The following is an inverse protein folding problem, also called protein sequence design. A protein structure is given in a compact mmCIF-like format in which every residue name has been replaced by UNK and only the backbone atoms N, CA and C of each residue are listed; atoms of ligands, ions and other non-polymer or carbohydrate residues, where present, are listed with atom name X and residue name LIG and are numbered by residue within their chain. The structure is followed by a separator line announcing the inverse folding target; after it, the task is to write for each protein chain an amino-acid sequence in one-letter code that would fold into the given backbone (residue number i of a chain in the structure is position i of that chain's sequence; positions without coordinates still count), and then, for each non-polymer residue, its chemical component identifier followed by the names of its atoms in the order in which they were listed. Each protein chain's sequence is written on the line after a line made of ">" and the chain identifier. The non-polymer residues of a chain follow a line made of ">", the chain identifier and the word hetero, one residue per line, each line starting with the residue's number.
data_IF_684376003836
#
_entry.id   IF_684376003836
#
_cell.length_a   1.000
_cell.length_b   1.000
_cell.length_c   1.000
_cell.angle_alpha   90.00
_cell.angle_beta   90.00
_cell.angle_gamma   90.00
#
_symmetry.space_group_name_H-M   'P 1'
#
loop_
_entity.id
_entity.type
_entity.pdbx_description
1 polymer ?
#
# COMPACT_ATOMS: atom_id res chain seq x y z
N UNK A 1 27.31 -33.32 -23.11
CA UNK A 1 27.15 -32.85 -22.11
C UNK A 1 25.85 -32.94 -21.39
N UNK A 2 25.87 -33.92 -20.74
CA UNK A 2 24.98 -34.77 -19.94
C UNK A 2 25.62 -34.96 -18.78
N UNK A 3 25.21 -35.35 -17.11
CA UNK A 3 25.74 -35.81 -16.05
C UNK A 3 25.75 -34.17 -14.90
N UNK A 4 25.20 -33.63 -14.44
CA UNK A 4 25.13 -33.62 -13.02
C UNK A 4 23.94 -33.52 -12.28
N UNK A 5 23.02 -34.97 -12.43
CA UNK A 5 21.80 -35.24 -11.58
C UNK A 5 22.17 -36.06 -10.09
N UNK A 6 22.71 -35.05 -8.88
CA UNK A 6 23.30 -35.97 -7.81
C UNK A 6 21.76 -36.31 -6.80
N UNK A 7 21.51 -37.87 -7.17
CA UNK A 7 20.28 -38.31 -6.07
C UNK A 7 20.68 -37.45 -4.60
N UNK A 8 19.57 -36.66 -4.11
CA UNK A 8 19.60 -36.66 -2.66
C UNK A 8 18.87 -37.81 -2.10
N UNK A 9 19.06 -38.67 -1.47
CA UNK A 9 18.61 -39.68 -0.73
C UNK A 9 17.83 -38.97 1.07
N UNK A 10 16.67 -39.52 0.69
CA UNK A 10 15.77 -39.08 1.82
C UNK A 10 15.21 -40.54 2.52
N UNK A 11 16.40 -40.69 3.47
CA UNK A 11 15.99 -41.40 4.53
C UNK A 11 16.71 -40.83 5.97
N UNK A 12 15.43 -40.67 6.80
CA UNK A 12 15.67 -41.14 8.21
C UNK A 12 14.87 -39.56 8.84
N UNK A 13 13.58 -39.14 8.58
CA UNK A 13 13.20 -38.69 10.36
C UNK A 13 11.67 -39.79 10.58
N UNK A 14 12.07 -40.01 11.78
CA UNK A 14 11.33 -40.90 12.28
C UNK A 14 10.39 -39.84 13.41
N UNK A 15 8.76 -39.68 13.42
CA UNK A 15 7.81 -38.60 13.70
C UNK A 15 7.07 -39.73 14.93
N UNK A 16 7.93 -40.07 16.03
CA UNK A 16 7.47 -40.28 17.51
C UNK A 16 7.33 -39.20 18.36
N UNK A 17 6.43 -38.53 18.92
CA UNK A 17 6.39 -38.63 20.54
C UNK A 17 5.73 -37.52 20.89
N UNK A 18 4.69 -36.56 20.22
CA UNK A 18 3.50 -35.54 21.07
C UNK A 18 2.47 -36.26 21.71
N UNK A 19 2.56 -36.08 22.50
CA UNK A 19 0.87 -36.90 23.54
C UNK A 19 0.34 -35.28 23.35
N UNK A 20 -0.58 -35.45 22.95
CA UNK A 20 -2.35 -34.65 23.23
C UNK A 20 -2.91 -35.20 24.16
N UNK A 21 -2.19 -34.81 25.67
CA UNK A 21 -3.40 -34.81 26.93
C UNK A 21 -2.72 -34.12 28.23
N UNK A 22 -3.67 -33.37 27.95
CA UNK A 22 -3.44 -31.88 29.25
C UNK A 22 -3.28 -30.57 28.67
N UNK A 23 -4.38 -30.06 28.63
CA UNK A 23 -5.04 -28.71 28.52
C UNK A 23 -6.82 -28.68 28.98
N UNK A 24 -6.19 -28.47 30.64
CA UNK A 24 -7.54 -28.33 31.07
C UNK A 24 -8.30 -27.06 31.08
N UNK A 25 -9.34 -26.80 30.60
CA UNK A 25 -10.47 -25.78 30.37
C UNK A 25 -11.56 -25.49 31.06
N UNK A 26 -10.78 -25.36 32.51
CA UNK A 26 -11.53 -24.72 33.77
C UNK A 26 -11.34 -23.62 34.36
N UNK A 27 -11.44 -22.36 34.06
CA UNK A 27 -11.71 -20.77 34.51
C UNK A 27 -11.93 -20.27 33.75
N UNK A 28 -12.52 -19.42 33.35
CA UNK A 28 -12.90 -18.18 33.00
C UNK A 28 -14.14 -17.75 33.60
N UNK A 29 -14.07 -17.61 34.60
CA UNK A 29 -15.52 -16.79 35.13
C UNK A 29 -15.69 -15.91 34.79
N UNK A 30 -17.03 -15.94 33.96
CA UNK A 30 -17.41 -14.59 33.31
C UNK A 30 -17.89 -13.43 34.17
N UNK A 31 -17.56 -12.63 35.34
CA UNK A 31 -18.46 -11.69 35.90
C UNK A 31 -18.68 -10.40 35.34
N UNK A 32 -20.11 -10.71 35.74
CA UNK A 32 -21.84 -9.74 35.64
C UNK A 32 -21.10 -8.27 35.69
N UNK A 33 -21.00 -7.86 34.66
CA UNK A 33 -21.12 -5.98 34.69
C UNK A 33 -22.77 -5.81 34.88
N UNK A 34 -23.05 -5.11 36.24
CA UNK A 34 -24.20 -4.94 36.41
C UNK A 34 -23.98 -2.85 35.84
N UNK A 35 -25.16 -3.19 34.91
CA UNK A 35 -25.83 -1.65 34.46
C UNK A 35 -26.47 -0.83 35.10
N UNK A 36 -26.19 -0.15 36.26
CA UNK A 36 -26.58 0.52 37.06
C UNK A 36 -27.50 1.67 36.14
N UNK A 37 -28.87 1.97 36.19
CA UNK A 37 -29.55 3.06 35.22
C UNK A 37 -29.22 4.46 35.38
N UNK A 38 -29.21 4.99 33.98
CA UNK A 38 -29.16 6.47 34.21
C UNK A 38 -30.29 7.21 33.98
N UNK A 39 -30.96 8.00 35.19
CA UNK A 39 -31.96 8.32 35.69
C UNK A 39 -31.88 9.56 34.70
N UNK A 40 -32.73 9.84 33.60
CA UNK A 40 -32.88 10.90 32.77
C UNK A 40 -33.92 11.85 33.58
N UNK A 41 -34.35 12.52 34.31
CA UNK A 41 -35.10 13.20 34.84
C UNK A 41 -34.57 14.48 35.77
N UNK A 42 -33.81 15.44 35.27
CA UNK A 42 -33.49 16.80 35.81
C UNK A 42 -32.82 17.62 34.89
N UNK A 43 -33.07 18.73 33.71
CA UNK A 43 -32.59 19.90 33.15
C UNK A 43 -33.46 20.36 32.85
N UNK A 44 -34.58 21.09 33.46
CA UNK A 44 -35.05 22.46 33.19
C UNK A 44 -34.73 23.08 33.67
N UNK A 45 -34.13 23.86 33.48
CA UNK A 45 -33.31 25.03 34.55
C UNK A 45 -33.48 26.39 32.76
N UNK A 46 -34.29 27.24 32.48
CA UNK A 46 -34.33 28.49 31.45
C UNK A 46 -33.42 29.43 32.15
N UNK A 47 -32.50 29.94 30.90
CA UNK A 47 -31.23 31.15 31.42
C UNK A 47 -32.11 32.26 30.30
N UNK A 48 -32.89 33.54 30.85
CA UNK A 48 -33.19 34.48 29.36
C UNK A 48 -31.77 34.77 28.76
N UNK A 49 -32.50 35.72 27.77
CA UNK A 49 -30.70 35.90 26.59
C UNK A 49 -30.98 37.29 26.95
N UNK A 50 -30.19 38.00 27.23
CA UNK A 50 -29.13 39.55 27.73
C UNK A 50 -29.00 39.55 25.97
N UNK A 51 -29.46 40.82 25.43
CA UNK A 51 -29.19 41.13 24.15
C UNK A 51 -27.99 41.70 24.83
N UNK A 52 -26.47 41.67 24.51
CA UNK A 52 -25.89 42.64 24.82
C UNK A 52 -24.89 43.07 23.05
N UNK A 53 -24.72 44.52 22.76
CA UNK A 53 -23.85 44.36 21.86
C UNK A 53 -22.69 43.81 21.57
N UNK A 54 -22.52 43.19 20.22
CA UNK A 54 -21.31 42.43 19.66
C UNK A 54 -21.09 43.60 18.81
N UNK A 55 -19.74 44.29 19.02
CA UNK A 55 -18.50 44.97 18.63
C UNK A 55 -18.28 44.12 17.40
N UNK A 56 -17.87 44.82 16.05
CA UNK A 56 -18.11 43.50 14.72
C UNK A 56 -15.93 43.25 15.11
N UNK A 57 -16.11 42.37 15.28
CA UNK A 57 -15.19 41.45 14.54
C UNK A 57 -15.08 41.10 13.38
N UNK A 58 -13.81 42.12 13.05
CA UNK A 58 -13.78 41.67 11.52
C UNK A 58 -12.92 40.04 11.65
N UNK A 59 -13.81 38.93 10.75
CA UNK A 59 -12.91 37.94 10.28
C UNK A 59 -12.46 38.17 9.36
N UNK A 60 -10.89 37.85 9.61
CA UNK A 60 -9.62 37.95 8.37
C UNK A 60 -10.16 36.73 8.37
N UNK A 61 -10.86 36.79 6.70
CA UNK A 61 -10.96 35.68 5.72
C UNK A 61 -9.71 34.69 5.39
N UNK A 62 -10.07 33.77 6.24
CA UNK A 62 -9.12 32.44 6.22
C UNK A 62 -9.43 32.48 4.27
N UNK A 63 -8.28 32.20 3.44
CA UNK A 63 -8.54 32.07 1.72
C UNK A 63 -8.17 30.47 2.11
N UNK A 64 -8.92 29.68 2.48
CA UNK A 64 -9.34 28.27 2.20
C UNK A 64 -9.29 28.74 0.82
N UNK A 65 -7.77 28.44 -0.38
CA UNK A 65 -7.57 28.21 -0.99
C UNK A 65 -7.75 26.67 -1.00
N UNK A 66 -8.80 26.45 -2.10
CA UNK A 66 -9.68 25.17 -1.89
C UNK A 66 -8.40 24.40 -3.06
N UNK A 67 -7.26 23.67 -2.29
CA UNK A 67 -6.34 22.61 -2.59
C UNK A 67 -7.03 21.82 -3.83
N UNK A 68 -6.36 22.01 -4.74
CA UNK A 68 -7.20 20.78 -6.09
C UNK A 68 -6.68 19.61 -5.56
N UNK A 69 -7.98 18.82 -5.92
CA UNK A 69 -8.08 17.93 -5.35
C UNK A 69 -7.04 16.47 -6.11
N UNK A 70 -5.98 17.06 -7.10
CA UNK A 70 -5.10 16.04 -7.15
C UNK A 70 -3.90 16.52 -6.50
N UNK A 71 -4.32 17.80 -5.52
CA UNK A 71 -2.79 18.19 -4.86
C UNK A 71 -1.88 16.78 -4.10
N UNK A 72 -2.63 15.76 -3.51
CA UNK A 72 -2.14 14.96 -3.02
C UNK A 72 -2.66 13.46 -3.08
N UNK A 73 -2.33 12.13 -2.44
CA UNK A 73 -2.52 10.74 -3.33
C UNK A 73 -4.26 10.76 -2.31
N UNK A 74 -5.16 10.14 -3.25
CA UNK A 74 -6.23 9.68 -2.46
C UNK A 74 -6.01 8.55 -1.74
N UNK A 75 -6.74 9.21 -0.22
CA UNK A 75 -6.56 8.24 0.68
C UNK A 75 -7.82 7.13 0.64
N UNK A 76 -8.53 7.16 -0.03
CA UNK A 76 -9.81 6.12 -0.68
C UNK A 76 -9.35 4.99 -1.47
N UNK A 77 -9.47 3.85 -0.58
CA UNK A 77 -9.12 2.60 -1.45
C UNK A 77 -10.63 2.14 -2.12
N UNK A 78 -10.34 1.44 -3.72
CA UNK A 78 -10.83 1.32 -4.47
C UNK A 78 -10.50 -0.35 -5.02
N UNK A 79 -11.16 -1.06 -4.50
CA UNK A 79 -11.24 -2.37 -5.23
C UNK A 79 -12.10 -2.58 -6.12
N UNK A 80 -11.75 -3.22 -7.02
CA UNK A 80 -12.42 -3.65 -8.06
C UNK A 80 -12.75 -4.25 -8.18
N UNK A 81 -13.82 -4.62 -8.86
CA UNK A 81 -15.30 -5.99 -8.93
C UNK A 81 -14.23 -7.17 -9.17
N UNK A 82 -13.06 -7.18 -10.07
CA UNK A 82 -12.35 -8.43 -10.58
C UNK A 82 -12.14 -8.68 -8.83
N UNK A 83 -11.22 -8.09 -8.17
CA UNK A 83 -10.70 -8.88 -7.16
C UNK A 83 -11.32 -9.51 -5.83
N UNK A 84 -12.81 -9.31 -6.52
CA UNK A 84 -13.48 -10.34 -5.66
C UNK A 84 -13.67 -11.76 -6.06
N UNK A 85 -13.13 -12.28 -7.05
CA UNK A 85 -13.01 -13.04 -8.08
C UNK A 85 -12.34 -14.23 -7.24
N UNK A 86 -12.29 -15.65 -8.06
CA UNK A 86 -11.42 -17.22 -7.34
C UNK A 86 -9.53 -16.83 -7.66
N UNK A 87 -9.33 -15.51 -8.44
CA UNK A 87 -8.20 -14.94 -7.99
C UNK A 87 -7.20 -14.41 -7.76
N UNK A 88 -8.14 -14.16 -6.29
CA UNK A 88 -7.66 -12.68 -5.26
C UNK A 88 -8.31 -13.36 -4.05
N UNK A 89 -6.94 -14.09 -3.21
CA UNK A 89 -7.33 -14.56 -1.91
C UNK A 89 -7.22 -13.09 -0.61
N UNK A 90 -6.22 -12.20 -1.05
CA UNK A 90 -6.69 -11.10 0.28
C UNK A 90 -7.08 -9.85 -0.69
N UNK A 91 -7.77 -8.88 0.43
CA UNK A 91 -7.84 -7.62 -0.29
C UNK A 91 -7.62 -6.97 1.52
N UNK A 92 -7.06 -5.76 1.10
CA UNK A 92 -6.64 -4.79 2.18
C UNK A 92 -7.39 -3.37 2.33
N UNK A 93 -8.15 -3.45 3.02
CA UNK A 93 -9.11 -2.13 2.95
C UNK A 93 -8.18 -1.06 4.21
N UNK A 94 -7.49 -0.99 4.67
CA UNK A 94 -6.65 -0.27 5.71
C UNK A 94 -5.39 -0.34 5.46
N UNK A 95 -5.07 0.35 4.38
CA UNK A 95 -3.47 0.14 3.77
C UNK A 95 -2.39 1.03 4.58
N UNK A 96 -1.33 0.91 4.75
CA UNK A 96 -0.38 1.98 5.34
C UNK A 96 0.34 2.95 4.01
N UNK A 97 0.38 3.77 4.22
CA UNK A 97 0.74 4.91 3.64
C UNK A 97 2.37 5.42 4.05
N UNK A 98 2.87 5.00 4.77
CA UNK A 98 4.04 5.45 5.39
C UNK A 98 5.36 4.73 4.55
N UNK A 99 6.56 5.73 4.19
CA UNK A 99 7.47 5.18 3.30
C UNK A 99 8.66 4.77 4.25
N UNK A 100 8.57 4.80 5.73
CA UNK A 100 9.90 4.61 6.76
C UNK A 100 9.66 3.14 6.85
N UNK A 101 8.72 2.09 6.33
CA UNK A 101 8.56 1.01 6.11
C UNK A 101 10.27 -0.13 5.83
N UNK A 102 10.30 -0.69 6.61
CA UNK A 102 11.49 -1.38 6.69
C UNK A 102 11.23 -2.70 6.36
N UNK A 103 9.83 -3.32 6.14
CA UNK A 103 9.22 -4.32 5.40
C UNK A 103 9.11 -5.84 6.77
N UNK A 104 8.78 -6.40 6.43
CA UNK A 104 8.21 -7.62 7.31
C UNK A 104 9.40 -8.65 7.62
N UNK A 105 9.31 -8.50 9.20
CA UNK A 105 10.67 -9.20 9.71
C UNK A 105 11.78 -8.40 9.92
N UNK A 106 11.68 -7.33 9.26
CA UNK A 106 13.28 -6.40 9.18
C UNK A 106 13.14 -5.19 10.48
N UNK A 107 11.85 -4.98 11.04
CA UNK A 107 11.57 -3.86 12.12
C UNK A 107 11.48 -4.98 13.08
N UNK A 108 11.37 -6.23 13.37
CA UNK A 108 10.95 -7.30 14.34
C UNK A 108 13.02 -7.92 15.13
N UNK A 109 13.92 -7.73 14.10
CA UNK A 109 14.83 -7.91 14.10
C UNK A 109 15.69 -6.59 15.35
N UNK A 110 15.02 -5.51 14.86
CA UNK A 110 15.72 -4.72 15.34
C UNK A 110 15.04 -4.48 16.39
N UNK A 111 14.08 -4.57 16.87
CA UNK A 111 13.49 -3.99 18.40
C UNK A 111 13.69 -5.15 19.55
N UNK A 112 13.96 -6.45 18.87
CA UNK A 112 14.71 -7.93 19.38
C UNK A 112 15.63 -8.05 19.95
N UNK A 113 16.26 -6.61 19.35
CA UNK A 113 17.92 -7.09 19.30
C UNK A 113 18.63 -7.90 18.89
N UNK A 114 18.52 -8.27 17.81
CA UNK A 114 18.89 -9.36 17.27
C UNK A 114 19.53 -8.59 16.16
N UNK A 115 19.94 -7.46 15.86
CA UNK A 115 20.86 -6.70 14.61
C UNK A 115 22.07 -6.28 15.88
N UNK A 116 23.07 -5.88 15.83
CA UNK A 116 23.98 -5.05 16.27
C UNK A 116 23.35 -3.82 16.69
N UNK A 117 24.27 -3.14 17.48
CA UNK A 117 23.26 -1.77 17.93
C UNK A 117 24.15 -0.62 16.38
N UNK A 118 23.69 0.34 16.26
CA UNK A 118 23.75 1.48 14.98
C UNK A 118 23.09 1.15 13.68
N UNK A 119 22.91 -0.52 13.67
CA UNK A 119 22.66 -0.63 12.33
C UNK A 119 21.11 -0.34 11.50
N UNK A 120 20.91 0.40 10.77
CA UNK A 120 19.58 1.01 10.41
C UNK A 120 19.20 0.27 9.20
N UNK A 121 17.94 0.31 8.76
CA UNK A 121 17.57 -0.16 7.27
C UNK A 121 17.10 0.66 7.20
N UNK A 122 17.99 0.86 5.76
CA UNK A 122 17.52 1.83 4.87
C UNK A 122 15.91 1.68 4.13
N UNK A 123 15.23 2.54 4.01
CA UNK A 123 13.63 3.01 3.45
C UNK A 123 13.50 4.05 2.62
N UNK A 124 12.32 3.64 2.00
CA UNK A 124 11.99 4.46 0.87
C UNK A 124 12.04 6.25 1.35
N UNK A 125 11.94 6.42 2.76
CA UNK A 125 12.02 8.03 3.15
C UNK A 125 13.02 8.34 3.07
N UNK A 126 14.05 7.66 3.40
CA UNK A 126 15.58 7.80 3.28
C UNK A 126 16.10 8.41 2.26
N UNK A 127 15.58 8.09 1.01
CA UNK A 127 16.06 8.30 -0.21
C UNK A 127 15.69 9.65 -0.33
N UNK A 128 16.71 10.58 -1.36
CA UNK A 128 16.68 11.50 -1.73
C UNK A 128 16.88 11.88 -3.12
N UNK A 129 16.56 12.95 -3.66
CA UNK A 129 17.40 13.06 -5.13
C UNK A 129 18.21 14.41 -4.59
N UNK A 130 19.83 13.59 -5.06
CA UNK A 130 21.39 14.57 -4.94
C UNK A 130 21.02 15.79 -5.14
N UNK A 131 20.00 16.62 -6.24
CA UNK A 131 19.67 17.37 -6.43
C UNK A 131 18.86 18.16 -5.77
N UNK A 132 18.24 18.12 -5.16
CA UNK A 132 16.90 18.36 -4.60
C UNK A 132 15.75 18.99 -5.05
N UNK A 133 15.95 18.88 -6.55
CA UNK A 133 15.13 18.99 -7.31
C UNK A 133 14.02 17.89 -8.78
N UNK A 134 13.18 17.61 -8.91
CA UNK A 134 12.64 17.04 -9.90
C UNK A 134 12.02 18.03 -10.98
N UNK A 135 12.63 17.73 -12.36
CA UNK A 135 12.53 18.57 -13.64
C UNK A 135 11.14 19.06 -13.79
N UNK A 136 10.05 17.67 -13.67
CA UNK A 136 8.42 18.38 -13.23
C UNK A 136 7.89 18.58 -12.37
N UNK A 137 7.59 20.09 -12.48
CA UNK A 137 6.43 20.77 -10.91
C UNK A 137 5.04 20.57 -11.59
N UNK A 138 5.02 20.31 -12.55
CA UNK A 138 3.23 19.98 -13.08
C UNK A 138 2.43 19.28 -12.12
N UNK A 139 1.33 19.42 -11.54
CA UNK A 139 0.64 18.97 -11.32
C UNK A 139 -0.28 17.64 -11.58
N UNK A 140 -0.58 16.50 -11.36
CA UNK A 140 -0.96 15.54 -12.54
C UNK A 140 -2.42 15.58 -12.79
N UNK A 141 -2.88 15.62 -13.94
CA UNK A 141 -4.14 15.59 -14.59
C UNK A 141 -5.14 14.51 -14.03
N UNK A 142 -4.50 13.07 -13.93
CA UNK A 142 -5.75 11.96 -13.03
C UNK A 142 -4.73 11.15 -12.37
N UNK A 143 -5.12 10.57 -11.55
CA UNK A 143 -4.74 9.41 -10.37
C UNK A 143 -5.33 7.97 -11.19
N UNK A 144 -4.56 7.22 -10.91
CA UNK A 144 -4.65 5.90 -11.39
C UNK A 144 -4.64 5.08 -10.09
N UNK A 145 -5.36 4.12 -10.06
CA UNK A 145 -5.29 3.47 -8.28
C UNK A 145 -5.08 2.00 -9.34
N UNK A 146 -4.00 1.24 -8.83
CA UNK A 146 -3.88 -0.30 -8.97
C UNK A 146 -3.74 -1.50 -8.30
N UNK A 147 -4.01 -2.17 -7.60
CA UNK A 147 -4.00 -3.06 -6.83
C UNK A 147 -3.25 -4.50 -7.51
N UNK A 148 -2.11 -4.52 -6.19
CA UNK A 148 -1.28 -6.10 -6.61
C UNK A 148 -2.20 -7.25 -5.73
N UNK A 149 -2.72 -7.73 -6.74
CA UNK A 149 -3.11 -9.21 -6.01
C UNK A 149 -2.50 -10.30 -6.47
N UNK A 150 -3.17 -11.12 -5.58
CA UNK A 150 -2.70 -12.74 -6.02
C UNK A 150 -3.54 -13.90 -5.43
N UNK A 151 -3.00 -14.86 -5.41
CA UNK A 151 -3.53 -16.39 -4.86
C UNK A 151 -2.79 -17.35 -4.39
N UNK A 152 -2.45 -17.45 -3.43
CA UNK A 152 -1.15 -17.77 -2.95
C UNK A 152 -1.25 -19.85 -3.38
N UNK A 153 -2.57 -19.92 -3.02
CA UNK A 153 -3.27 -21.29 -3.00
C UNK A 153 -2.82 -21.84 -4.88
N UNK A 154 -3.13 -20.97 -5.71
CA UNK A 154 -2.97 -21.40 -6.95
C UNK A 154 -1.93 -20.64 -7.79
N UNK A 155 -0.96 -20.00 -7.20
CA UNK A 155 0.40 -19.40 -7.55
C UNK A 155 0.20 -18.31 -8.40
N UNK A 156 -1.30 -17.68 -8.48
CA UNK A 156 -1.33 -16.50 -9.57
C UNK A 156 -1.30 -15.01 -8.72
N UNK A 157 -0.85 -14.20 -9.87
CA UNK A 157 -0.32 -12.56 -9.34
C UNK A 157 -0.69 -11.85 -10.41
N UNK A 158 -1.56 -10.85 -10.16
CA UNK A 158 -2.30 -9.78 -10.94
C UNK A 158 -2.22 -8.36 -10.30
N UNK A 159 -2.86 -7.65 -11.39
CA UNK A 159 -3.10 -6.56 -11.61
C UNK A 159 -4.83 -6.40 -10.85
N UNK A 160 -5.54 -5.66 -10.12
CA UNK A 160 -6.55 -6.34 -9.90
C UNK A 160 -7.52 -6.66 -10.32
N UNK A 161 -7.03 -7.93 -9.78
CA UNK A 161 -7.59 -9.46 -9.87
C UNK A 161 -7.54 -9.85 -11.17
N UNK A 162 -6.84 -9.08 -11.98
CA UNK A 162 -6.49 -9.82 -13.44
C UNK A 162 -5.33 -10.15 -14.11
N UNK A 163 -4.60 -11.55 -14.53
CA UNK A 163 -3.78 -11.79 -14.66
C UNK A 163 -3.64 -11.06 -16.09
N UNK A 164 -1.93 -11.45 -16.68
CA UNK A 164 -1.72 -10.75 -17.98
C UNK A 164 -1.97 -11.97 -19.11
N UNK A 165 -2.42 -11.05 -20.25
CA UNK A 165 -3.46 -11.40 -21.18
C UNK A 165 -4.94 -11.65 -20.97
N UNK A 166 -5.62 -11.28 -19.46
CA UNK A 166 -6.82 -11.59 -19.01
C UNK A 166 -7.40 -9.76 -18.86
N UNK A 167 -6.25 -9.18 -19.15
CA UNK A 167 -6.70 -7.77 -18.57
C UNK A 167 -6.16 -6.74 -19.96
N UNK A 168 -6.53 -5.91 -19.85
CA UNK A 168 -6.50 -4.83 -20.71
C UNK A 168 -5.48 -3.54 -20.72
N UNK A 169 -4.65 -3.32 -21.57
CA UNK A 169 -3.85 -2.33 -21.11
C UNK A 169 -4.36 -1.04 -20.46
N UNK A 170 -3.30 -0.81 -20.08
CA UNK A 170 -3.38 1.07 -19.51
C UNK A 170 -3.05 1.42 -19.73
N UNK A 171 -3.81 3.23 -20.55
CA UNK A 171 -3.55 3.89 -21.59
C UNK A 171 -3.05 5.01 -20.86
N UNK A 172 -2.32 5.46 -21.33
CA UNK A 172 -1.23 6.80 -20.95
C UNK A 172 -1.25 7.92 -21.94
N UNK A 173 -1.30 8.97 -21.92
CA UNK A 173 -1.74 10.06 -22.78
C UNK A 173 0.51 10.71 -23.08
N UNK A 174 0.79 11.02 -23.80
CA UNK A 174 1.94 11.24 -24.22
C UNK A 174 2.31 12.87 -23.37
N UNK A 175 3.15 13.49 -22.53
CA UNK A 175 3.30 14.26 -22.02
C UNK A 175 2.57 14.72 -20.83
N UNK A 176 0.98 13.71 -20.69
CA UNK A 176 0.72 14.00 -19.58
C UNK A 176 0.68 13.35 -17.94
N UNK A 177 0.92 14.06 -17.19
CA UNK A 177 1.39 14.03 -15.72
C UNK A 177 0.67 13.42 -15.13
N UNK A 178 0.14 11.97 -14.55
CA UNK A 178 -0.54 11.02 -14.39
C UNK A 178 0.24 10.92 -12.43
N UNK A 179 -0.62 10.90 -11.47
CA UNK A 179 -0.75 10.07 -10.68
C UNK A 179 -0.63 8.57 -10.25
N UNK A 180 0.28 7.87 -9.65
CA UNK A 180 -0.15 6.07 -10.04
C UNK A 180 -0.37 5.86 -8.19
N UNK A 181 -1.06 4.98 -7.96
CA UNK A 181 -1.47 4.68 -6.69
C UNK A 181 -1.28 3.22 -6.80
N UNK A 182 -0.10 2.77 -6.08
CA UNK A 182 0.04 1.01 -5.87
C UNK A 182 -0.91 0.82 -4.43
N UNK A 183 -1.47 -0.18 -4.45
CA UNK A 183 -1.83 -1.02 -2.99
C UNK A 183 -1.36 -2.27 -3.33
N UNK A 184 -0.51 -3.15 -2.23
CA UNK A 184 -0.56 -4.14 -2.47
C UNK A 184 -0.94 -4.89 -1.18
N UNK A 185 -2.09 -5.51 -1.57
CA UNK A 185 -3.12 -6.88 -0.98
C UNK A 185 -2.84 -8.18 -0.97
N UNK A 186 -1.42 -7.98 -0.85
CA UNK A 186 -0.70 -9.63 -0.74
C UNK A 186 0.26 -9.80 0.36
N UNK A 187 0.59 -11.03 0.49
CA UNK A 187 1.53 -11.08 1.55
C UNK A 187 3.14 -11.11 1.46
N UNK A 188 3.28 -10.75 0.15
CA UNK A 188 4.65 -10.84 -0.79
C UNK A 188 4.63 -9.46 -1.16
N UNK A 189 6.00 -8.95 -0.93
CA UNK A 189 6.69 -7.61 -1.51
C UNK A 189 7.19 -7.80 -3.15
N UNK A 190 6.58 -6.91 -3.72
CA UNK A 190 6.30 -6.60 -5.51
C UNK A 190 7.41 -5.13 -5.77
N UNK A 191 8.31 -6.01 -6.29
CA UNK A 191 8.98 -4.45 -6.87
C UNK A 191 8.84 -4.36 -8.07
N UNK A 192 7.72 -3.00 -8.21
CA UNK A 192 7.05 -2.93 -9.24
C UNK A 192 7.96 -2.20 -10.29
N UNK A 193 8.16 -2.46 -11.24
CA UNK A 193 8.89 -1.96 -12.53
C UNK A 193 8.12 -1.66 -13.52
N UNK A 194 8.04 -0.27 -14.08
CA UNK A 194 7.01 0.62 -15.11
C UNK A 194 8.49 1.32 -16.45
N UNK A 195 8.37 -0.08 -17.08
CA UNK A 195 9.17 0.69 -18.05
C UNK A 195 8.64 2.04 -19.20
N UNK A 196 9.82 2.45 -19.74
CA UNK A 196 10.12 3.76 -20.73
C UNK A 196 9.90 5.06 -19.84
N UNK A 197 9.45 5.40 -18.79
CA UNK A 197 8.93 6.25 -17.90
C UNK A 197 9.66 6.15 -16.41
N UNK A 198 9.98 7.78 -15.88
CA UNK A 198 10.69 7.70 -14.36
C UNK A 198 9.49 8.01 -13.31
N UNK A 199 9.28 6.73 -12.46
CA UNK A 199 8.76 7.17 -11.06
C UNK A 199 9.11 8.08 -9.87
N UNK A 200 8.87 8.87 -10.00
CA UNK A 200 8.85 10.40 -8.76
C UNK A 200 8.05 9.77 -7.47
N UNK A 201 8.44 9.07 -6.71
CA UNK A 201 7.73 9.17 -5.99
C UNK A 201 7.59 9.91 -4.44
N UNK A 202 6.42 9.61 -4.37
CA UNK A 202 5.63 11.15 -3.55
C UNK A 202 5.01 10.42 -2.05
N UNK A 203 5.38 11.04 -1.06
CA UNK A 203 4.77 11.10 0.30
C UNK A 203 3.52 11.21 0.36
N UNK A 204 2.36 10.96 1.30
CA UNK A 204 0.67 10.66 1.01
C UNK A 204 0.71 11.98 1.34
N UNK A 205 1.49 12.84 1.74
CA UNK A 205 1.01 14.05 1.42
C UNK A 205 1.00 15.40 -0.24
N UNK A 206 1.56 13.93 -0.79
CA UNK A 206 2.05 14.65 -2.26
C UNK A 206 3.55 15.10 -2.53
N UNK A 207 4.20 15.13 -1.43
CA UNK A 207 5.66 15.60 -1.18
C UNK A 207 6.54 14.75 -2.40
N UNK A 208 7.24 15.33 -3.54
CA UNK A 208 8.14 14.60 -4.20
C UNK A 208 9.58 14.19 -3.48
N UNK A 209 9.93 13.11 -3.48
CA UNK A 209 11.36 12.45 -3.09
C UNK A 209 12.07 12.08 -3.74
N UNK A 210 12.44 11.00 -4.60
CA UNK A 210 13.21 10.60 -5.60
C UNK A 210 12.67 9.98 -6.86
N UNK A 211 13.43 9.94 -7.60
CA UNK A 211 13.00 9.36 -9.17
C UNK A 211 13.32 7.57 -8.97
N UNK A 212 12.46 6.82 -9.23
CA UNK A 212 13.03 5.43 -9.10
C UNK A 212 12.21 5.11 -10.57
N UNK A 213 12.91 3.58 -10.98
CA UNK A 213 12.53 2.68 -12.35
C UNK A 213 11.88 1.77 -11.86
N UNK A 214 11.87 1.20 -10.48
CA UNK A 214 11.79 -0.17 -9.36
C UNK A 214 11.30 0.69 -7.95
N UNK A 215 10.57 0.21 -7.73
CA UNK A 215 9.31 0.76 -6.72
C UNK A 215 9.04 -0.17 -5.75
N UNK A 216 9.67 -1.09 -4.56
CA UNK A 216 8.73 -2.16 -3.52
C UNK A 216 7.46 -1.67 -3.18
N UNK A 217 7.39 -2.16 -3.13
CA UNK A 217 5.34 -2.37 -2.45
C UNK A 217 5.15 -3.53 -1.66
N UNK A 218 5.31 -2.89 -0.53
CA UNK A 218 5.35 -3.78 1.14
C UNK A 218 4.16 -4.27 1.06
N UNK A 219 3.85 -5.66 1.53
CA UNK A 219 2.48 -6.21 2.44
C UNK A 219 2.04 -5.13 3.07
N UNK A 220 0.48 -4.88 2.36
CA UNK A 220 -0.50 -3.58 3.26
C UNK A 220 -0.36 -2.01 2.85
N UNK A 221 1.39 -2.29 1.90
CA UNK A 221 1.08 -0.72 1.57
C UNK A 221 0.08 -0.29 0.72
N UNK A 222 0.39 1.27 0.78
CA UNK A 222 0.15 2.09 -0.42
C UNK A 222 0.82 3.26 -0.99
N UNK A 223 1.08 2.91 -1.96
CA UNK A 223 2.46 4.15 -2.42
C UNK A 223 1.96 4.41 -3.62
N UNK A 224 2.18 5.93 -3.81
CA UNK A 224 2.07 6.61 -4.87
C UNK A 224 3.21 7.72 -5.72
N UNK A 225 3.03 7.55 -6.74
CA UNK A 225 4.28 8.55 -7.75
C UNK A 225 3.11 9.23 -8.61
N UNK A 226 4.25 10.10 -8.98
CA UNK A 226 4.03 10.63 -10.55
C UNK A 226 4.92 10.36 -11.38
N UNK A 227 4.06 10.26 -13.00
CA UNK A 227 4.88 9.85 -14.37
C UNK A 227 4.42 10.41 -15.31
N UNK A 228 5.43 11.11 -16.19
CA UNK A 228 5.24 11.79 -17.50
C UNK A 228 5.80 10.71 -18.43
N UNK A 229 5.21 10.20 -18.94
CA UNK A 229 5.65 9.22 -20.64
C UNK A 229 5.96 9.98 -21.50
N UNK A 230 7.12 10.31 -21.87
CA UNK A 230 7.78 11.11 -22.83
C UNK A 230 7.92 10.52 -24.59
N UNK A 231 7.62 9.03 -24.17
CA UNK A 231 7.79 8.46 -25.74
C UNK A 231 6.36 7.35 -26.01
N UNK A 232 6.64 7.58 -27.18
CA UNK A 232 5.17 6.61 -27.67
C UNK A 232 5.32 5.45 -27.48
N UNK A 233 4.37 4.60 -27.58
CA UNK A 233 4.54 3.16 -27.71
C UNK A 233 4.05 2.44 -26.46
N UNK A 234 3.95 1.09 -26.41
CA UNK A 234 3.49 -0.44 -25.79
C UNK A 234 4.86 -0.40 -24.83
N UNK A 235 4.67 -0.64 -23.59
CA UNK A 235 5.46 -0.60 -22.39
C UNK A 235 5.11 -1.49 -21.49
N UNK A 236 6.26 -1.84 -21.39
CA UNK A 236 5.89 -3.52 -19.64
C UNK A 236 5.49 -2.48 -18.63
N UNK A 237 4.63 -3.28 -17.61
CA UNK A 237 4.60 -2.93 -16.50
C UNK A 237 4.43 -4.31 -15.39
N UNK A 238 5.25 -4.29 -14.70
CA UNK A 238 5.33 -5.85 -14.14
C UNK A 238 6.33 -5.59 -12.85
N UNK A 239 5.84 -6.50 -11.81
CA UNK A 239 6.90 -7.33 -10.57
C UNK A 239 8.15 -7.73 -10.78
N UNK A 240 9.20 -7.24 -10.59
CA UNK A 240 10.68 -7.59 -10.71
C UNK A 240 11.49 -9.01 -10.36
N UNK A 241 10.33 -9.88 -9.10
CA UNK A 241 10.79 -10.61 -9.40
C UNK A 241 9.62 -11.78 -10.37
N UNK A 242 10.95 -12.24 -10.83
CA UNK A 242 10.13 -12.77 -12.36
C UNK A 242 9.44 -13.69 -11.88
N UNK A 243 9.53 -14.55 -11.20
CA UNK A 243 8.37 -15.88 -10.63
C UNK A 243 6.76 -15.40 -10.95
N UNK A 244 6.62 -14.17 -10.45
CA UNK A 244 5.53 -13.12 -10.11
C UNK A 244 4.94 -12.65 -11.34
N UNK A 245 6.31 -11.95 -11.88
CA UNK A 245 5.87 -11.50 -13.24
C UNK A 245 4.98 -12.87 -14.31
N UNK A 246 5.91 -13.38 -14.18
CA UNK A 246 5.40 -15.09 -15.11
C UNK A 246 4.34 -15.77 -14.64
N UNK A 247 3.95 -16.05 -13.73
CA UNK A 247 2.75 -16.69 -12.41
C UNK A 247 1.40 -15.08 -13.37
N UNK A 248 2.04 -14.16 -14.12
CA UNK A 248 0.65 -12.66 -14.29
C UNK A 248 0.54 -11.81 -13.58
N UNK A 249 1.77 -11.46 -13.02
CA UNK A 249 1.94 -10.15 -12.40
C UNK A 249 2.90 -9.10 -13.51
N UNK A 250 1.75 -8.86 -14.65
CA UNK A 250 2.54 -8.07 -15.67
C UNK A 250 0.84 -7.12 -16.45
N UNK A 251 1.07 -6.14 -16.47
CA UNK A 251 0.29 -4.75 -17.38
C UNK A 251 1.07 -4.36 -18.44
N UNK A 252 0.55 -4.69 -20.24
CA UNK A 252 0.75 -3.59 -21.00
C UNK A 252 0.37 -2.34 -20.60
N UNK A 253 1.11 -1.16 -20.85
CA UNK A 253 0.65 0.04 -20.97
C UNK A 253 0.85 0.53 -22.38
N UNK A 254 0.08 1.72 -22.73
CA UNK A 254 0.42 2.14 -24.43
C UNK A 254 0.12 3.35 -23.87
N UNK A 255 0.79 4.47 -24.28
CA UNK A 255 1.55 5.74 -24.58
C UNK A 255 0.85 6.52 -25.98
N UNK A 256 -0.12 6.93 -25.94
CA UNK A 256 -0.62 7.45 -27.01
C UNK A 256 -0.56 8.63 -27.18
#
# INVERSE_FOLDING_TARGET
>A
MADMMGAMNHQGMSHEGMNHKDMDHSAMDMGSMDMGGMDHSKMHGGMAMDHGQHSGHKMQGMNHAAQSPLAKPSATVRHARTEYGPSVDMRVDMPRTNLDDPGIGLRDLSEKGLRPQGHRVLTLADLKSIDGVLDDSRMPVKELELHLTGNMERYSWSFDGLEFGKSTPVSLRHNERVRIILQNDTMMTHPMHLHGMWSELETDQGELRVRRHTIPVQPAQRISYLTTPHDLGRWAWHCHLLFHMDAGMFREVVVS
#
